data_IF_764169295538
#
_entry.id   IF_764169295538
#
_cell.length_a   1.000
_cell.length_b   1.000
_cell.length_c   1.000
_cell.angle_alpha   90.00
_cell.angle_beta   90.00
_cell.angle_gamma   90.00
#
_symmetry.space_group_name_H-M   'P 1'
#
loop_
_entity.id
_entity.type
_entity.pdbx_description
1 polymer ?
#
# COMPACT_ATOMS: atom_id res chain seq x y z
N UNK A 1 24.86 2.34 3.44
CA UNK A 1 24.23 1.85 2.86
C UNK A 1 24.04 2.32 0.97
N UNK A 2 24.43 3.72 1.08
CA UNK A 2 25.04 3.93 -0.35
C UNK A 2 25.97 3.70 -1.26
N UNK A 3 27.17 3.72 -0.43
CA UNK A 3 28.35 3.31 -0.69
C UNK A 3 28.88 1.98 -1.35
N UNK A 4 27.31 0.76 -1.40
CA UNK A 4 27.38 -0.53 -1.21
C UNK A 4 26.31 -0.60 -2.76
N UNK A 5 25.07 0.15 -2.46
CA UNK A 5 24.06 0.02 -3.61
C UNK A 5 24.04 1.56 -4.43
N UNK A 6 23.94 1.03 -5.44
CA UNK A 6 23.62 2.50 -6.41
C UNK A 6 21.80 3.10 -6.22
N UNK A 7 21.25 2.21 -5.87
CA UNK A 7 19.86 3.08 -4.85
C UNK A 7 19.46 1.85 -3.84
N UNK A 8 19.92 2.55 -2.46
CA UNK A 8 19.73 1.92 -1.21
C UNK A 8 18.17 1.78 -0.91
N UNK A 9 17.81 0.74 -0.71
CA UNK A 9 15.83 1.10 -0.14
C UNK A 9 16.56 1.08 1.50
N UNK A 10 15.59 2.40 2.14
CA UNK A 10 15.55 2.86 3.61
C UNK A 10 14.71 2.82 4.36
N UNK A 11 13.72 2.34 5.17
CA UNK A 11 12.89 2.30 5.31
C UNK A 11 12.78 2.06 7.13
N UNK A 12 12.19 3.83 7.27
CA UNK A 12 12.36 3.99 8.42
C UNK A 12 11.18 3.93 9.40
N UNK A 13 10.48 3.11 10.03
CA UNK A 13 8.98 2.73 9.76
C UNK A 13 8.62 2.91 11.88
N UNK A 14 9.38 3.12 12.64
CA UNK A 14 9.36 3.74 14.07
C UNK A 14 8.39 4.84 14.17
N UNK A 15 7.20 4.78 15.49
CA UNK A 15 6.62 5.85 15.40
C UNK A 15 6.71 6.48 16.68
N UNK A 16 5.61 7.09 16.95
CA UNK A 16 5.74 8.34 15.45
C UNK A 16 7.11 9.27 15.25
N UNK A 17 6.96 10.47 13.96
CA UNK A 17 8.06 11.21 13.27
C UNK A 17 9.33 11.25 14.75
N UNK A 18 9.00 11.16 15.91
CA UNK A 18 10.12 11.68 17.04
C UNK A 18 11.45 10.03 17.28
N UNK A 19 10.93 9.06 16.63
CA UNK A 19 11.24 7.87 16.74
C UNK A 19 12.02 7.33 15.63
N UNK A 20 11.53 7.97 14.37
CA UNK A 20 11.85 7.30 13.03
C UNK A 20 13.76 7.21 13.14
N UNK A 21 14.30 6.14 12.45
CA UNK A 21 15.52 5.89 12.55
C UNK A 21 16.12 7.34 11.49
N UNK A 22 15.56 7.52 10.67
CA UNK A 22 16.01 8.70 10.29
C UNK A 22 14.60 9.40 9.58
N UNK A 23 15.17 11.34 9.36
CA UNK A 23 14.30 11.62 8.45
C UNK A 23 14.47 11.26 7.32
N UNK A 24 13.47 11.49 6.57
CA UNK A 24 13.22 11.99 4.60
C UNK A 24 14.11 12.35 4.00
N UNK A 25 14.46 13.74 4.76
CA UNK A 25 15.80 14.49 4.48
C UNK A 25 17.18 14.12 4.45
N UNK A 26 17.35 13.73 5.85
CA UNK A 26 18.53 12.76 6.17
C UNK A 26 18.79 11.59 4.89
N UNK A 27 17.79 10.58 5.21
CA UNK A 27 17.98 9.70 3.91
C UNK A 27 18.33 10.06 2.42
N UNK A 28 18.07 11.03 2.05
CA UNK A 28 17.93 11.64 0.84
C UNK A 28 19.40 12.66 0.54
N UNK A 29 19.56 13.57 2.24
CA UNK A 29 21.13 14.16 1.60
C UNK A 29 22.36 13.12 1.76
N UNK A 30 21.87 11.99 2.55
CA UNK A 30 23.33 11.02 3.22
C UNK A 30 22.97 9.84 1.92
N UNK A 31 22.47 9.91 1.19
CA UNK A 31 22.65 9.18 -0.01
C UNK A 31 22.45 10.02 -1.29
N UNK A 32 23.21 11.04 -1.08
CA UNK A 32 22.97 12.08 -2.24
C UNK A 32 22.38 11.70 -3.59
N UNK A 33 21.09 11.85 -2.71
CA UNK A 33 19.70 11.82 -4.00
C UNK A 33 18.95 10.29 -4.29
N UNK A 34 19.75 8.89 -4.31
CA UNK A 34 19.98 7.73 -4.57
C UNK A 34 18.88 6.89 -3.76
N UNK A 35 18.62 7.35 -2.24
CA UNK A 35 17.94 6.51 -1.49
C UNK A 35 16.41 5.96 -2.75
N UNK A 36 15.50 5.14 -1.90
CA UNK A 36 14.52 4.83 -2.30
C UNK A 36 13.72 4.72 -0.45
N UNK A 37 13.34 5.68 0.04
CA UNK A 37 12.74 6.22 1.15
C UNK A 37 11.28 5.76 1.52
N UNK A 38 10.87 5.49 2.51
CA UNK A 38 9.47 5.08 3.00
C UNK A 38 9.63 4.98 4.08
N UNK A 39 8.64 5.38 5.16
CA UNK A 39 8.47 5.23 6.87
C UNK A 39 7.50 5.26 7.26
N UNK A 40 6.86 5.09 8.72
CA UNK A 40 5.82 4.58 8.84
C UNK A 40 4.70 5.81 9.40
N UNK A 41 5.53 6.92 9.90
CA UNK A 41 4.69 8.24 10.29
C UNK A 41 5.48 9.36 8.85
N UNK A 42 4.42 10.10 8.44
CA UNK A 42 4.26 11.06 7.84
C UNK A 42 5.38 12.02 7.67
N UNK A 43 6.31 12.30 6.60
CA UNK A 43 7.22 13.95 6.48
C UNK A 43 6.68 14.42 5.27
N UNK A 44 7.52 15.53 5.22
CA UNK A 44 7.10 17.14 4.81
C UNK A 44 7.73 16.38 3.06
N UNK A 45 7.38 16.69 2.37
CA UNK A 45 7.88 16.80 0.61
C UNK A 45 9.59 17.54 1.03
N UNK A 46 10.67 16.72 0.78
CA UNK A 46 12.00 17.13 0.58
C UNK A 46 12.47 17.91 -0.31
N UNK A 47 12.99 19.01 -0.72
CA UNK A 47 13.47 19.50 -1.82
C UNK A 47 15.20 19.72 -1.32
N UNK A 48 15.98 19.26 -2.25
CA UNK A 48 17.13 18.74 -2.45
C UNK A 48 17.62 19.06 -4.10
N UNK A 49 18.37 20.54 -4.03
CA UNK A 49 18.91 20.73 -5.08
C UNK A 49 17.94 20.63 -5.87
N UNK A 50 18.11 20.86 -7.17
CA UNK A 50 16.67 20.62 -8.32
C UNK A 50 15.78 20.07 -8.19
N UNK A 51 15.60 19.04 -7.18
CA UNK A 51 14.94 17.73 -7.33
C UNK A 51 13.54 17.92 -5.67
N UNK A 52 12.60 16.93 -6.49
CA UNK A 52 11.37 17.12 -4.99
C UNK A 52 11.08 16.01 -4.85
N UNK A 53 11.21 15.15 -3.55
CA UNK A 53 11.08 13.84 -3.39
C UNK A 53 10.08 14.08 -2.48
N UNK A 54 8.81 13.44 -2.27
CA UNK A 54 7.51 13.07 -1.72
C UNK A 54 7.68 11.43 -1.32
N UNK A 55 8.72 11.28 0.03
CA UNK A 55 8.50 10.24 0.42
C UNK A 55 7.16 9.69 0.93
N UNK A 56 6.80 8.39 0.70
CA UNK A 56 5.75 7.38 0.65
C UNK A 56 6.10 6.68 2.31
N UNK A 57 4.78 6.74 3.07
CA UNK A 57 4.27 6.28 4.35
C UNK A 57 3.62 4.78 3.62
N UNK A 58 4.57 4.05 4.50
CA UNK A 58 3.75 2.36 4.86
C UNK A 58 2.55 2.61 5.50
N UNK A 59 2.00 3.25 5.22
CA UNK A 59 0.92 3.12 6.04
C UNK A 59 -0.23 1.89 5.79
N UNK A 60 -0.53 0.65 7.29
CA UNK A 60 -1.13 -0.55 7.23
C UNK A 60 -3.37 0.60 6.25
N UNK A 61 -3.41 1.46 6.53
CA UNK A 61 -4.39 1.83 5.61
C UNK A 61 -4.67 1.83 4.19
N UNK A 62 -3.87 0.98 3.70
CA UNK A 62 -3.52 0.64 2.30
C UNK A 62 -4.04 -0.86 2.03
N UNK A 63 -4.33 -1.87 3.16
CA UNK A 63 -4.34 -2.98 3.46
C UNK A 63 -5.34 -3.26 3.37
N UNK A 64 -5.68 -2.64 4.99
CA UNK A 64 -6.91 -3.34 5.46
C UNK A 64 -8.45 -3.70 5.52
N UNK A 65 -8.83 -1.98 4.91
CA UNK A 65 -9.86 -1.94 4.05
C UNK A 65 -10.86 -3.13 2.39
N UNK A 66 -9.24 -2.98 2.35
CA UNK A 66 -9.71 -3.87 1.05
C UNK A 66 -9.50 -5.48 1.39
N UNK A 67 -8.51 -5.74 1.95
CA UNK A 67 -8.30 -6.91 3.07
C UNK A 67 -9.72 -7.63 3.30
N UNK A 68 -10.13 -6.52 4.57
CA UNK A 68 -11.67 -6.86 5.64
C UNK A 68 -12.57 -7.24 4.70
N UNK A 69 -12.98 -6.19 3.55
CA UNK A 69 -13.85 -6.24 2.69
C UNK A 69 -13.97 -7.55 1.85
N UNK A 70 -12.90 -7.95 0.86
CA UNK A 70 -12.82 -9.32 0.65
C UNK A 70 -12.99 -10.69 1.56
N UNK A 71 -12.88 -10.35 2.31
CA UNK A 71 -13.03 -11.52 3.29
C UNK A 71 -14.47 -11.76 3.46
N UNK A 72 -14.78 -10.14 3.87
CA UNK A 72 -16.29 -10.39 4.56
C UNK A 72 -17.52 -10.83 3.22
N UNK A 73 -16.97 -10.13 2.05
CA UNK A 73 -17.54 -11.00 0.52
C UNK A 73 -17.60 -12.29 0.00
N UNK A 74 -16.27 -12.71 0.71
CA UNK A 74 -16.29 -14.48 0.33
C UNK A 74 -16.37 -15.47 1.25
N UNK A 75 -16.63 -14.30 2.80
CA UNK A 75 -17.57 -14.82 4.02
C UNK A 75 -16.14 -16.14 4.53
N UNK A 76 -15.17 -15.34 4.39
CA UNK A 76 -13.62 -16.30 4.80
C UNK A 76 -13.75 -17.12 5.86
N UNK A 77 -13.03 -18.30 6.16
CA UNK A 77 -13.51 -18.92 7.37
C UNK A 77 -12.35 -18.11 8.48
N UNK A 78 -10.93 -18.05 7.66
CA UNK A 78 -9.88 -17.88 8.08
C UNK A 78 -8.93 -16.72 7.08
N UNK A 79 -8.18 -16.45 7.54
CA UNK A 79 -7.29 -15.29 6.83
C UNK A 79 -5.58 -16.15 6.81
N UNK A 80 -5.37 -16.89 5.85
CA UNK A 80 -4.40 -17.47 5.58
C UNK A 80 -2.99 -16.14 5.25
N UNK A 81 -2.04 -16.27 5.28
CA UNK A 81 -0.88 -15.36 4.64
C UNK A 81 -0.48 -14.95 3.09
N UNK A 82 -1.31 -15.63 2.42
CA UNK A 82 -1.34 -15.74 0.77
C UNK A 82 -2.64 -14.74 0.97
N UNK A 83 -3.55 -14.24 1.60
CA UNK A 83 -4.55 -13.44 1.61
C UNK A 83 -3.72 -12.25 1.80
N UNK A 84 -2.61 -11.86 2.76
CA UNK A 84 -1.81 -11.01 3.04
C UNK A 84 -0.54 -10.62 1.98
N UNK A 85 -0.42 -11.54 1.45
CA UNK A 85 0.56 -11.85 0.22
C UNK A 85 0.48 -10.90 -0.90
N UNK A 86 -1.27 -11.68 -0.86
CA UNK A 86 -2.19 -11.23 -2.48
C UNK A 86 -2.39 -9.55 -2.49
N UNK A 87 -2.93 -9.32 -1.15
CA UNK A 87 -2.79 -8.00 -1.22
C UNK A 87 -1.76 -6.88 -0.97
N UNK A 88 -0.61 -7.30 -0.70
CA UNK A 88 0.73 -6.42 -1.11
C UNK A 88 0.80 -6.65 -2.22
N UNK A 89 0.86 -7.45 -3.25
CA UNK A 89 1.13 -7.59 -4.46
C UNK A 89 0.26 -7.02 -5.51
N UNK A 90 -0.93 -6.64 -5.10
CA UNK A 90 -1.97 -6.05 -5.85
C UNK A 90 -1.77 -4.09 -4.98
N UNK A 91 -1.54 -4.24 -4.69
CA UNK A 91 -1.10 -2.51 -3.50
C UNK A 91 0.19 -2.30 -4.58
N UNK A 92 1.26 -2.92 -4.32
CA UNK A 92 2.90 -3.14 -5.31
C UNK A 92 2.22 -2.42 -6.94
N UNK A 93 1.23 -3.15 -7.95
CA UNK A 93 0.76 -3.05 -8.84
C UNK A 93 0.14 -1.75 -9.24
N UNK A 94 -0.75 -0.93 -8.11
CA UNK A 94 -1.44 0.25 -8.19
C UNK A 94 -0.58 1.80 -8.07
N UNK A 95 1.02 0.91 -7.78
CA UNK A 95 1.66 2.24 -8.04
C UNK A 95 1.85 2.66 -9.52
N UNK A 96 1.98 3.98 -9.99
CA UNK A 96 2.24 4.33 -11.07
C UNK A 96 3.40 4.89 -11.40
N UNK A 97 3.93 4.52 -12.66
CA UNK A 97 5.40 4.76 -13.22
C UNK A 97 5.41 6.45 -12.58
N UNK A 98 4.85 7.03 -12.60
CA UNK A 98 4.63 8.53 -12.18
C UNK A 98 5.22 8.42 -10.91
N UNK A 99 4.36 7.86 -9.89
CA UNK A 99 4.84 7.94 -8.77
C UNK A 99 5.88 7.58 -8.53
N UNK A 100 6.08 6.51 -9.00
CA UNK A 100 8.01 6.31 -8.89
C UNK A 100 8.73 6.95 -9.35
N UNK A 101 8.67 7.44 -10.18
CA UNK A 101 9.69 8.65 -11.07
C UNK A 101 9.53 9.64 -9.88
N UNK A 102 8.04 10.09 -9.00
CA UNK A 102 8.22 11.16 -7.70
C UNK A 102 9.40 10.88 -6.47
N UNK A 103 9.40 9.37 -6.63
CA UNK A 103 9.95 8.80 -5.53
C UNK A 103 8.94 8.33 -4.80
N UNK A 104 7.44 8.14 -4.94
CA UNK A 104 6.75 7.65 -3.90
C UNK A 104 6.79 6.01 -4.35
N UNK A 105 6.69 5.37 -2.97
CA UNK A 105 6.32 3.64 -3.33
C UNK A 105 4.97 3.35 -2.85
N UNK A 106 4.09 4.22 -2.74
CA UNK A 106 2.71 4.37 -2.41
C UNK A 106 2.00 4.98 -3.03
N UNK A 107 0.61 4.06 -3.60
CA UNK A 107 -0.33 5.47 -4.43
C UNK A 107 -0.71 6.53 -3.55
N UNK A 108 -1.06 7.91 -3.94
CA UNK A 108 -1.97 8.75 -3.62
C UNK A 108 -2.89 8.30 -2.30
N UNK A 109 -2.93 8.23 -1.37
CA UNK A 109 -3.71 8.27 -0.28
C UNK A 109 -5.24 9.06 -0.45
N UNK A 110 -5.42 9.92 -0.97
CA UNK A 110 -7.17 9.98 -1.96
C UNK A 110 -7.70 8.92 -3.01
N UNK A 111 -7.23 8.01 -3.30
CA UNK A 111 -7.65 7.31 -3.98
C UNK A 111 -7.62 6.00 -3.17
N UNK A 112 -7.73 6.13 -1.85
CA UNK A 112 -7.54 4.56 -0.77
C UNK A 112 -9.10 3.78 -1.43
N UNK A 113 -10.00 4.54 -1.30
CA UNK A 113 -10.98 3.97 -2.13
C UNK A 113 -11.21 2.69 -3.05
N UNK A 114 -10.86 3.56 -3.97
CA UNK A 114 -10.20 2.64 -5.21
C UNK A 114 -9.34 1.68 -5.19
N UNK A 115 -8.40 1.88 -4.61
CA UNK A 115 -7.15 0.65 -4.14
C UNK A 115 -7.92 -0.41 -3.32
N UNK A 116 -8.68 -0.12 -1.89
CA UNK A 116 -9.21 -1.08 -1.22
C UNK A 116 -10.11 -1.95 -1.97
N UNK A 117 -10.73 -1.58 -2.99
CA UNK A 117 -11.93 -2.45 -4.13
C UNK A 117 -10.66 -3.71 -4.85
N UNK A 118 -10.03 -2.53 -5.35
CA UNK A 118 -8.83 -3.81 -6.37
C UNK A 118 -8.06 -4.84 -4.91
N UNK A 119 -7.38 -4.72 -4.20
CA UNK A 119 -7.33 -5.19 -2.94
C UNK A 119 -8.81 -6.43 -2.26
N UNK A 120 -10.06 -5.68 -2.49
CA UNK A 120 -10.87 -6.92 -1.72
C UNK A 120 -11.11 -7.45 -2.76
N UNK A 121 -11.21 -7.03 -4.35
CA UNK A 121 -11.30 -8.32 -5.04
C UNK A 121 -10.20 -9.17 -5.08
N UNK A 122 -9.27 -8.79 -5.67
CA UNK A 122 -7.85 -9.79 -5.34
C UNK A 122 -7.87 -10.90 -4.20
N UNK A 123 -7.95 -9.88 -2.92
CA UNK A 123 -8.55 -10.83 -1.80
C UNK A 123 -9.87 -11.56 -1.64
N UNK A 124 -10.72 -11.65 -2.22
CA UNK A 124 -12.22 -12.31 -2.65
C UNK A 124 -11.68 -13.53 -3.51
N UNK A 125 -11.01 -13.24 -5.00
CA UNK A 125 -10.47 -14.32 -5.68
C UNK A 125 -10.08 -15.37 -5.19
N UNK A 126 -9.10 -15.16 -4.38
CA UNK A 126 -7.94 -15.81 -3.61
C UNK A 126 -8.42 -16.85 -2.53
N UNK A 127 -9.21 -15.80 -1.76
CA UNK A 127 -10.31 -16.67 -0.49
C UNK A 127 -10.97 -17.40 -1.33
N UNK A 128 -11.73 -17.79 -2.54
CA UNK A 128 -12.60 -19.00 -3.30
C UNK A 128 -11.38 -19.81 -3.56
N UNK A 129 -9.98 -19.14 -4.26
CA UNK A 129 -8.86 -20.18 -5.06
C UNK A 129 -8.76 -20.85 -3.76
N UNK A 130 -8.15 -20.01 -2.87
CA UNK A 130 -7.76 -21.71 -1.26
C UNK A 130 -8.93 -22.34 -0.48
N UNK A 131 -10.26 -22.13 -1.31
CA UNK A 131 -11.20 -22.99 -0.49
C UNK A 131 -11.49 -22.42 0.82
N UNK A 132 -11.23 -21.03 1.01
CA UNK A 132 -11.33 -20.67 2.28
C UNK A 132 -12.87 -19.94 2.48
N UNK A 133 -13.67 -19.34 1.29
CA UNK A 133 -14.51 -19.26 1.16
C UNK A 133 -15.72 -20.06 1.45
N UNK A 134 -16.95 -19.77 2.46
CA UNK A 134 -17.70 -20.32 2.80
C UNK A 134 -19.03 -20.08 2.26
N UNK A 135 -18.94 -19.07 1.35
CA UNK A 135 -20.28 -18.95 0.39
C UNK A 135 -20.00 -19.15 -1.41
N UNK A 136 -20.85 -19.49 -2.22
CA UNK A 136 -20.86 -19.80 -3.26
C UNK A 136 -20.09 -17.90 -4.25
N UNK A 137 -19.57 -18.87 -4.55
CA UNK A 137 -18.79 -17.26 -5.23
C UNK A 137 -19.58 -16.61 -6.74
N UNK A 138 -19.79 -15.01 -6.27
CA UNK A 138 -20.62 -14.50 -6.90
C UNK A 138 -20.43 -14.61 -8.15
N UNK A 139 -21.47 -14.11 -9.50
CA UNK A 139 -20.75 -14.37 -10.90
C UNK A 139 -19.83 -13.11 -11.34
N UNK A 140 -20.15 -11.99 -10.48
CA UNK A 140 -19.29 -10.76 -10.76
C UNK A 140 -19.16 -10.88 -9.33
N UNK A 141 -17.98 -10.86 -9.46
CA UNK A 141 -17.39 -10.33 -7.68
C UNK A 141 -17.06 -8.85 -7.34
N UNK A 142 -16.52 -8.29 -8.52
CA UNK A 142 -16.16 -6.92 -8.95
C UNK A 142 -17.27 -5.74 -8.36
N UNK A 143 -18.84 -6.22 -8.78
CA UNK A 143 -19.76 -5.61 -9.02
C UNK A 143 -20.31 -5.73 -7.40
N UNK A 144 -20.35 -6.98 -6.87
CA UNK A 144 -20.87 -7.51 -5.70
C UNK A 144 -20.41 -6.42 -4.61
N UNK A 145 -18.69 -6.63 -4.86
CA UNK A 145 -17.97 -5.67 -3.98
C UNK A 145 -18.17 -4.52 -4.00
N UNK A 146 -18.39 -3.81 -5.51
CA UNK A 146 -19.06 -1.85 -5.82
C UNK A 146 -19.99 -1.86 -4.87
N UNK A 147 -21.28 -2.55 -4.69
CA UNK A 147 -22.38 -2.55 -4.36
C UNK A 147 -22.83 -3.04 -2.69
N UNK A 148 -21.73 -3.03 -2.26
CA UNK A 148 -21.34 -3.55 -1.04
C UNK A 148 -20.75 -2.59 -0.01
N UNK A 149 -19.95 -1.61 -1.22
CA UNK A 149 -19.43 -0.22 -0.34
C UNK A 149 -19.86 0.63 0.08
N UNK A 150 -19.62 1.26 1.44
CA UNK A 150 -20.81 2.12 1.33
C UNK A 150 -20.68 3.35 0.92
N UNK A 151 -21.93 3.82 0.31
CA UNK A 151 -22.16 5.32 -0.31
C UNK A 151 -22.59 6.69 0.19
N UNK A 152 -21.70 7.52 1.12
CA UNK A 152 -21.81 8.48 2.01
C UNK A 152 -22.88 9.72 1.13
N UNK A 153 -23.53 9.80 0.07
CA UNK A 153 -24.32 10.35 -0.43
C UNK A 153 -25.76 9.96 0.22
N UNK A 154 -26.74 11.06 0.32
CA UNK A 154 -27.98 11.41 0.91
C UNK A 154 -28.89 10.82 -0.52
#
# INVERSE_FOLDING_TARGET
MSDVNERPVIFALSNPTSKAECTAYQAYKWSQEKAVFASGSPFDTVKLNNKEFHPGKGNNAYVFPGMGLGVIIANAAIIPNELFLTAAKTLAELVSDKNLEDGALYPPLNEIRAISLEIALAVGEKAYELGVAKNKKPKNLRQTIKDYMYNPNY
#
